data_IF_791270426369
#
_entry.id   IF_791270426369
#
_cell.length_a   1.000
_cell.length_b   1.000
_cell.length_c   1.000
_cell.angle_alpha   90.00
_cell.angle_beta   90.00
_cell.angle_gamma   90.00
#
_symmetry.space_group_name_H-M   'P 1'
#
loop_
_entity.id
_entity.type
_entity.pdbx_description
1 polymer ?
#
# COMPACT_ATOMS: atom_id res chain seq x y z
N UNK A 1 11.10 -19.67 -12.68
CA UNK A 1 10.29 -19.24 -11.46
C UNK A 1 9.72 -18.67 -13.03
N UNK A 2 8.35 -18.37 -13.19
CA UNK A 2 7.87 -17.54 -14.25
C UNK A 2 8.24 -16.09 -13.82
N UNK A 3 8.16 -15.40 -14.51
CA UNK A 3 8.32 -14.09 -14.43
C UNK A 3 7.29 -13.15 -14.03
N UNK A 4 7.37 -12.78 -12.92
CA UNK A 4 6.14 -11.74 -11.94
C UNK A 4 5.42 -10.43 -12.86
N UNK A 5 4.26 -10.71 -13.63
CA UNK A 5 3.41 -10.18 -14.18
C UNK A 5 3.43 -9.07 -13.50
N UNK A 6 4.39 -7.37 -13.92
CA UNK A 6 4.10 -6.32 -13.26
C UNK A 6 2.63 -5.53 -13.51
N UNK A 7 1.88 -5.82 -14.02
CA UNK A 7 0.62 -5.17 -14.22
C UNK A 7 -0.73 -5.72 -13.38
N UNK A 8 -0.46 -7.66 -12.88
CA UNK A 8 -1.53 -8.15 -12.31
C UNK A 8 -1.81 -7.21 -11.10
N UNK A 9 -2.81 -6.91 -10.67
CA UNK A 9 -3.34 -6.60 -9.64
C UNK A 9 -3.34 -7.00 -8.48
N UNK A 10 -2.95 -6.36 -7.61
CA UNK A 10 -2.25 -6.48 -5.75
C UNK A 10 -3.68 -6.04 -5.34
N UNK A 11 -4.33 -7.28 -5.08
CA UNK A 11 -5.64 -6.54 -4.13
C UNK A 11 -4.87 -6.87 -2.97
N UNK A 12 -4.84 -5.73 -2.14
CA UNK A 12 -4.52 -5.64 -0.18
C UNK A 12 -5.70 -4.77 0.40
N UNK A 13 -6.69 -5.41 -0.20
CA UNK A 13 -7.90 -4.35 0.79
C UNK A 13 -8.25 -5.40 1.95
N UNK A 14 -8.07 -4.31 3.11
CA UNK A 14 -8.71 -4.89 4.36
C UNK A 14 -10.55 -4.98 4.54
N UNK A 15 -10.84 -6.19 4.65
CA UNK A 15 -11.92 -6.39 5.11
C UNK A 15 -12.67 -5.61 6.55
N UNK A 16 -11.36 -5.44 7.46
CA UNK A 16 -12.30 -4.79 8.40
C UNK A 16 -10.67 -4.01 8.48
N UNK A 17 -10.89 -2.55 8.21
CA UNK A 17 -9.72 -1.59 8.59
C UNK A 17 -9.48 -1.27 9.51
N UNK A 18 -10.75 -1.38 10.79
CA UNK A 18 -10.28 -0.84 12.40
C UNK A 18 -9.39 -2.05 12.77
N UNK A 19 -9.51 -3.13 13.05
CA UNK A 19 -8.26 -4.10 13.84
C UNK A 19 -6.83 -4.11 12.65
N UNK A 20 -7.05 -3.87 10.77
CA UNK A 20 -5.90 -3.80 10.56
C UNK A 20 -4.97 -2.15 11.05
N UNK A 21 -5.77 -1.39 11.48
CA UNK A 21 -5.51 0.31 12.31
C UNK A 21 -4.71 -0.25 13.84
N UNK A 22 -5.59 -0.84 14.47
CA UNK A 22 -5.32 -1.21 15.51
C UNK A 22 -3.92 -2.34 15.40
N UNK A 23 -3.99 -3.55 14.79
CA UNK A 23 -2.85 -3.91 14.39
C UNK A 23 -1.52 -3.38 13.99
N UNK A 24 -1.64 -2.11 13.42
CA UNK A 24 -0.26 -0.92 13.19
C UNK A 24 -0.18 -0.68 13.76
N UNK A 25 -0.60 -0.29 15.05
CA UNK A 25 -0.79 1.10 16.21
C UNK A 25 0.32 -0.14 17.07
N UNK A 26 -0.41 -1.21 17.34
CA UNK A 26 0.04 -2.76 17.82
C UNK A 26 1.71 -2.52 17.42
N UNK A 27 2.55 -3.00 16.60
CA UNK A 27 3.85 -2.63 15.96
C UNK A 27 4.49 -1.59 15.94
N UNK A 28 3.95 -0.45 15.81
CA UNK A 28 4.23 0.79 15.96
C UNK A 28 4.38 1.05 17.54
N UNK A 29 4.05 0.94 18.25
CA UNK A 29 4.16 1.70 19.63
C UNK A 29 4.78 0.07 20.40
N UNK A 30 4.33 -1.06 20.42
CA UNK A 30 4.36 -2.04 21.35
C UNK A 30 3.23 -2.36 22.36
N UNK A 31 2.21 -1.33 22.36
CA UNK A 31 1.05 -1.33 22.87
C UNK A 31 0.02 -2.28 22.22
N UNK A 32 -1.09 -3.26 23.07
CA UNK A 32 -1.98 -3.90 22.62
C UNK A 32 -3.09 -3.56 22.20
N UNK A 33 -3.29 -3.12 21.39
CA UNK A 33 -4.22 -2.09 20.72
C UNK A 33 -6.16 -3.22 20.54
N UNK A 34 -5.49 -4.35 19.61
CA UNK A 34 -6.24 -4.94 19.39
C UNK A 34 -7.05 -6.26 20.98
N UNK A 35 -6.42 -6.23 21.78
CA UNK A 35 -6.90 -6.80 23.59
C UNK A 35 -7.68 -7.92 23.14
N UNK A 36 -7.15 -8.76 22.00
CA UNK A 36 -7.66 -10.30 22.00
C UNK A 36 -7.34 -11.67 22.67
N UNK A 37 -5.81 -10.90 23.70
CA UNK A 37 -5.25 -11.84 24.36
C UNK A 37 -4.00 -12.75 23.71
N UNK A 38 -4.28 -12.21 22.34
CA UNK A 38 -2.35 -12.80 21.40
C UNK A 38 -1.73 -11.24 21.54
N UNK A 39 -0.72 -11.88 21.04
CA UNK A 39 0.54 -10.85 21.44
C UNK A 39 1.18 -10.61 20.06
N UNK A 40 1.47 -9.36 19.35
CA UNK A 40 1.51 -9.10 18.26
C UNK A 40 3.13 -8.35 17.95
N UNK A 41 4.16 -9.21 18.25
CA UNK A 41 5.79 -8.09 17.97
C UNK A 41 6.01 -7.84 16.54
N UNK A 42 6.58 -6.88 16.19
CA UNK A 42 6.68 -6.58 15.17
C UNK A 42 7.58 -7.62 13.94
N UNK A 43 6.45 -7.92 12.82
CA UNK A 43 7.10 -9.27 12.02
C UNK A 43 7.82 -8.78 11.46
N UNK A 44 9.07 -10.12 11.63
CA UNK A 44 9.94 -10.24 10.66
C UNK A 44 10.50 -11.30 9.43
N UNK A 45 8.92 -11.89 9.42
CA UNK A 45 8.76 -12.67 7.86
C UNK A 45 7.60 -12.89 7.61
N UNK A 46 7.11 -12.83 5.90
CA UNK A 46 5.71 -13.14 5.81
C UNK A 46 4.77 -13.85 6.43
N UNK A 47 5.26 -14.92 6.97
CA UNK A 47 4.54 -15.95 7.74
C UNK A 47 3.97 -15.46 9.11
N UNK A 48 5.01 -14.30 9.64
CA UNK A 48 4.85 -14.01 11.22
C UNK A 48 3.21 -12.85 10.71
N UNK A 49 3.75 -12.04 9.45
CA UNK A 49 2.23 -11.30 9.15
C UNK A 49 0.97 -11.88 9.00
N UNK A 50 1.40 -12.98 7.79
CA UNK A 50 -0.12 -14.03 7.98
C UNK A 50 -0.58 -14.32 9.01
N UNK A 51 0.29 -14.78 10.25
CA UNK A 51 -0.59 -15.39 11.09
C UNK A 51 -1.31 -14.29 12.13
N UNK A 52 -0.21 -12.90 12.33
CA UNK A 52 -1.01 -12.00 13.19
C UNK A 52 -1.98 -11.17 12.16
N UNK A 53 -2.43 -11.26 10.80
CA UNK A 53 -3.54 -10.95 10.59
C UNK A 53 -4.41 -11.49 10.29
N UNK A 54 -4.78 -13.05 10.26
CA UNK A 54 -5.30 -14.42 10.96
C UNK A 54 -5.66 -14.09 12.23
N UNK A 55 -5.27 -13.31 13.36
CA UNK A 55 -5.16 -13.47 14.61
C UNK A 55 -5.43 -12.25 15.33
N UNK A 56 -5.60 -11.78 14.86
CA UNK A 56 -6.46 -9.72 14.24
C UNK A 56 -7.21 -9.68 13.86
N UNK A 57 -8.00 -10.81 12.91
CA UNK A 57 -9.22 -11.03 12.84
C UNK A 57 -9.55 -9.53 11.54
N UNK A 58 -8.62 -9.29 10.96
CA UNK A 58 -8.07 -8.06 9.71
C UNK A 58 -9.07 -8.52 8.43
N UNK A 59 -9.43 -9.76 7.91
CA UNK A 59 -9.69 -10.40 6.56
C UNK A 59 -8.56 -10.16 5.30
N UNK A 60 -7.68 -9.54 5.49
CA UNK A 60 -6.58 -9.48 4.53
C UNK A 60 -5.62 -10.39 4.32
N UNK A 61 -5.53 -10.82 3.28
CA UNK A 61 -4.99 -11.75 2.84
C UNK A 61 -3.67 -11.09 2.12
N UNK A 62 -2.27 -11.96 1.96
CA UNK A 62 -0.95 -11.13 1.25
C UNK A 62 -1.09 -12.34 -0.23
N UNK A 63 -1.12 -11.27 -1.30
CA UNK A 63 -1.06 -11.90 -2.28
C UNK A 63 0.18 -13.03 -2.46
N UNK A 64 -0.25 -14.11 -3.41
CA UNK A 64 1.45 -15.43 -3.33
C UNK A 64 2.83 -14.81 -4.22
N UNK A 65 2.23 -13.58 -4.95
CA UNK A 65 3.39 -12.86 -5.49
C UNK A 65 4.28 -11.94 -4.54
N UNK A 66 4.00 -11.58 -3.64
CA UNK A 66 4.37 -10.97 -1.79
C UNK A 66 5.50 -11.85 -1.70
N UNK A 67 6.66 -11.79 -1.91
CA UNK A 67 8.10 -13.27 -1.65
C UNK A 67 8.54 -12.53 -0.41
N UNK A 68 8.91 -10.80 -0.66
CA UNK A 68 9.57 -10.41 0.15
C UNK A 68 8.87 -9.69 1.27
N UNK A 69 9.35 -9.48 2.94
CA UNK A 69 9.13 -8.36 3.74
C UNK A 69 9.96 -7.47 3.99
N UNK A 70 9.94 -6.18 3.68
CA UNK A 70 10.57 -5.41 4.27
C UNK A 70 9.85 -4.53 5.50
N UNK A 71 10.28 -4.77 6.61
CA UNK A 71 9.88 -3.70 8.13
C UNK A 71 10.43 -2.50 8.08
N UNK A 72 9.68 -1.23 8.25
CA UNK A 72 10.67 -0.38 8.77
C UNK A 72 9.76 0.73 9.32
N UNK A 73 10.10 1.01 10.80
CA UNK A 73 10.00 0.97 11.80
C UNK A 73 10.30 2.91 12.08
N UNK A 74 9.83 3.72 11.59
CA UNK A 74 9.80 5.00 11.80
C UNK A 74 10.36 5.62 12.70
N UNK A 75 11.41 6.33 12.38
CA UNK A 75 12.42 7.31 14.02
C UNK A 75 11.63 8.76 13.07
N UNK A 76 11.55 9.62 14.50
CA UNK A 76 11.23 11.19 14.17
C UNK A 76 12.46 12.06 13.97
N UNK A 77 13.82 11.59 13.83
CA UNK A 77 14.80 12.04 13.26
C UNK A 77 15.38 11.72 11.72
N UNK A 78 14.47 10.38 11.54
CA UNK A 78 15.04 9.74 10.22
C UNK A 78 13.94 9.81 8.97
N UNK A 79 14.54 10.55 7.78
CA UNK A 79 13.97 10.44 6.75
C UNK A 79 13.61 8.98 5.76
N UNK A 80 12.27 8.97 5.96
CA UNK A 80 11.92 7.41 4.98
C UNK A 80 11.36 7.72 3.55
N UNK A 81 12.71 7.55 2.54
CA UNK A 81 11.93 7.87 1.08
C UNK A 81 11.68 6.56 0.62
N UNK A 82 10.68 5.87 0.04
CA UNK A 82 9.83 4.95 -0.39
C UNK A 82 10.04 5.40 -2.18
N UNK A 83 10.83 4.17 -2.80
CA UNK A 83 11.07 4.29 -4.32
C UNK A 83 10.33 3.36 -4.52
N UNK A 84 9.69 3.39 -6.00
CA UNK A 84 8.71 2.39 -6.61
C UNK A 84 10.13 1.40 -7.34
N UNK A 85 9.76 0.30 -7.23
CA UNK A 85 10.35 -0.48 -8.48
C UNK A 85 10.46 0.21 -9.86
N UNK A 86 11.82 0.12 -10.66
CA UNK A 86 11.80 0.80 -11.66
C UNK A 86 10.94 0.26 -13.18
N UNK A 87 10.59 -1.38 -12.72
CA UNK A 87 9.96 -1.99 -14.06
C UNK A 87 8.71 -1.56 -14.14
N UNK A 88 8.12 -1.16 -12.72
CA UNK A 88 6.23 -0.84 -12.53
C UNK A 88 6.28 0.85 -13.18
N UNK A 89 7.65 1.54 -12.86
CA UNK A 89 7.60 2.99 -12.98
C UNK A 89 7.65 2.64 -14.84
N UNK A 90 8.40 2.22 -15.79
CA UNK A 90 8.36 1.73 -17.03
C UNK A 90 6.65 1.06 -17.38
N UNK A 91 6.46 0.03 -17.05
CA UNK A 91 5.08 -0.67 -17.06
C UNK A 91 4.10 0.51 -16.89
N UNK A 92 4.14 1.33 -15.81
CA UNK A 92 2.79 1.93 -15.80
C UNK A 92 3.15 3.41 -16.65
N UNK A 93 4.17 3.78 -17.09
CA UNK A 93 4.50 5.14 -18.18
C UNK A 93 3.92 4.15 -19.64
N UNK A 94 4.21 2.98 -19.72
CA UNK A 94 3.78 2.17 -21.13
C UNK A 94 2.32 2.20 -21.32
N UNK A 95 1.43 2.04 -19.60
CA UNK A 95 -0.17 2.41 -19.79
C UNK A 95 -0.78 3.19 -20.03
N UNK A 96 0.09 4.80 -19.24
CA UNK A 96 -0.76 6.02 -19.35
C UNK A 96 -0.74 6.41 -20.54
N UNK A 97 0.03 5.98 -21.49
CA UNK A 97 0.07 6.11 -23.00
C UNK A 97 -1.67 6.14 -23.35
N UNK A 98 -2.64 4.91 -23.00
CA UNK A 98 -3.56 4.59 -23.88
C UNK A 98 -4.86 4.76 -22.42
N UNK A 99 -4.43 4.77 -21.40
CA UNK A 99 -5.17 4.72 -20.08
C UNK A 99 -5.03 5.76 -19.18
N UNK A 100 -6.20 6.15 -18.13
CA UNK A 100 -6.06 7.38 -17.77
C UNK A 100 -5.66 6.75 -16.10
N UNK A 101 -5.50 7.41 -14.90
CA UNK A 101 -5.67 6.97 -13.39
C UNK A 101 -6.99 6.53 -13.07
N UNK A 102 -7.02 5.68 -12.54
CA UNK A 102 -8.21 5.05 -11.93
C UNK A 102 -7.84 5.26 -10.32
N UNK A 103 -8.76 6.17 -9.56
CA UNK A 103 -8.96 6.87 -8.07
C UNK A 103 -9.57 5.48 -7.67
N UNK A 104 -9.07 5.34 -6.53
CA UNK A 104 -9.81 3.92 -5.10
C UNK A 104 -11.05 4.73 -5.26
N UNK A 105 -12.32 4.30 -4.77
CA UNK A 105 -13.81 4.39 -4.51
C UNK A 105 -14.46 5.41 -3.75
N UNK A 106 -13.71 5.26 -2.66
CA UNK A 106 -13.48 6.23 -1.52
C UNK A 106 -13.62 8.04 -1.48
N UNK A 107 -12.54 7.70 -2.44
CA UNK A 107 -12.23 9.03 -2.88
C UNK A 107 -13.74 10.04 -3.48
N UNK A 108 -14.54 8.75 -4.46
CA UNK A 108 -15.93 9.53 -4.88
C UNK A 108 -16.81 9.97 -3.59
N UNK A 109 -16.78 8.99 -2.26
CA UNK A 109 -17.98 9.19 -1.05
C UNK A 109 -17.38 10.43 -0.31
N UNK A 110 -16.31 11.34 -1.08
CA UNK A 110 -16.14 12.64 -0.24
C UNK A 110 -15.50 13.56 -1.08
N UNK A 111 -15.50 13.46 -2.41
CA UNK A 111 -14.65 14.83 -2.82
C UNK A 111 -15.79 14.79 -4.79
N UNK A 112 -17.03 13.33 -4.89
CA UNK A 112 -17.65 13.86 -5.88
C UNK A 112 -17.69 12.91 -7.00
N UNK A 113 -18.34 12.81 -7.85
CA UNK A 113 -19.01 11.35 -8.75
C UNK A 113 -17.91 11.05 -9.83
N UNK A 114 -16.91 12.11 -9.98
CA UNK A 114 -16.21 11.97 -11.34
C UNK A 114 -14.92 11.90 -10.93
N UNK A 115 -13.97 10.70 -11.11
CA UNK A 115 -12.72 10.74 -11.21
C UNK A 115 -11.99 12.03 -11.94
N UNK A 116 -11.30 12.57 -11.90
CA UNK A 116 -10.45 13.63 -12.90
C UNK A 116 -9.97 13.16 -14.45
N UNK A 117 -10.60 13.40 -15.16
CA UNK A 117 -10.54 13.18 -16.50
C UNK A 117 -9.03 14.07 -17.06
N UNK A 118 -7.89 12.61 -17.54
CA UNK A 118 -6.63 13.46 -17.74
C UNK A 118 -6.57 13.50 -19.55
N UNK A 119 -6.48 14.73 -19.70
CA UNK A 119 -7.10 15.57 -21.14
C UNK A 119 -5.47 14.33 -22.52
N UNK A 120 -4.96 14.44 -22.20
CA UNK A 120 -3.76 13.98 -22.99
C UNK A 120 -2.31 13.11 -22.26
N UNK A 121 -1.48 13.06 -22.96
CA UNK A 121 -0.06 12.06 -22.87
C UNK A 121 0.81 12.88 -21.41
N UNK A 122 0.97 13.90 -21.81
CA UNK A 122 1.31 15.06 -21.02
C UNK A 122 0.88 15.50 -19.37
N UNK A 123 -0.69 15.48 -19.61
CA UNK A 123 -1.17 15.55 -18.12
C UNK A 123 -1.29 14.14 -17.64
N UNK A 124 -1.44 12.81 -17.83
CA UNK A 124 -1.13 11.69 -17.86
C UNK A 124 -0.02 11.56 -16.98
N UNK A 125 1.28 12.20 -17.27
CA UNK A 125 2.46 11.41 -16.94
C UNK A 125 3.13 12.82 -15.73
N UNK A 126 2.52 13.71 -15.93
CA UNK A 126 2.38 14.93 -14.99
C UNK A 126 1.66 14.60 -13.72
N UNK A 127 0.54 13.77 -13.96
CA UNK A 127 -0.01 13.21 -12.96
C UNK A 127 0.63 12.16 -12.21
N UNK A 128 0.90 10.99 -13.24
CA UNK A 128 2.06 9.88 -12.33
C UNK A 128 3.21 10.86 -11.69
N UNK A 129 3.87 11.04 -12.11
CA UNK A 129 5.06 11.71 -11.14
C UNK A 129 4.66 12.63 -9.88
N UNK A 130 3.27 13.15 -9.86
CA UNK A 130 2.81 13.95 -8.46
C UNK A 130 1.99 12.66 -7.68
N UNK A 131 1.69 10.90 -7.92
CA UNK A 131 1.42 10.79 -7.51
C UNK A 131 2.65 9.87 -6.43
N UNK A 132 3.78 9.52 -7.59
CA UNK A 132 5.01 8.96 -7.10
C UNK A 132 5.36 9.88 -6.12
N UNK A 133 5.44 11.52 -6.60
CA UNK A 133 5.73 12.39 -5.49
C UNK A 133 5.32 12.00 -4.10
N UNK A 134 3.82 12.35 -3.86
CA UNK A 134 2.65 11.83 -3.08
C UNK A 134 3.18 10.48 -2.16
N UNK A 135 2.85 9.25 -2.63
CA UNK A 135 3.00 8.32 -1.88
C UNK A 135 4.39 8.35 -1.49
N UNK A 136 5.93 8.69 -2.47
CA UNK A 136 7.38 8.76 -1.76
C UNK A 136 7.12 9.57 -0.24
N UNK A 137 6.72 10.51 -0.14
CA UNK A 137 7.32 11.71 0.72
C UNK A 137 5.83 11.37 2.19
N UNK A 138 5.00 10.55 1.95
CA UNK A 138 3.26 10.47 2.94
C UNK A 138 3.50 9.74 4.19
N UNK A 139 5.03 9.32 4.34
CA UNK A 139 5.45 8.61 5.92
C UNK A 139 6.02 9.69 6.71
N UNK A 140 6.70 10.53 5.79
CA UNK A 140 7.39 12.04 6.62
C UNK A 140 6.10 12.81 6.86
N UNK A 141 5.32 13.30 6.91
CA UNK A 141 4.35 13.58 7.42
C UNK A 141 3.62 13.81 8.75
#
# INVERSE_FOLDING_TARGET
MPPIDPIEPVNMTPVNYENWGKLVKTWATGEDYIQNGHKYPVPKTLDEVKRQLRAANTGLELPARIQHLQVVVGRSDTLLLRLPPPDLVKASEKRLETKDYSLPPFYNDHYGTAAPELPDKTARMKFHAQRIGDYSIANCQ
#
